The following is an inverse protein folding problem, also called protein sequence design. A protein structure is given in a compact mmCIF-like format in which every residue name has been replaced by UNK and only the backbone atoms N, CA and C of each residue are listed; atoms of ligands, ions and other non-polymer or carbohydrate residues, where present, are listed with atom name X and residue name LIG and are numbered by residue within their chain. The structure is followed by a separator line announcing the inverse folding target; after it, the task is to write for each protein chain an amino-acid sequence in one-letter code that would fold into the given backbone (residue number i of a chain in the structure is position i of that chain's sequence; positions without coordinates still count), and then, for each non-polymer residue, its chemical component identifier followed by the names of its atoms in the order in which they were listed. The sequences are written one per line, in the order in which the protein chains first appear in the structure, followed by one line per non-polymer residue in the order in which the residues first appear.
data_IF_517268755081
#
_entry.id   IF_517268755081
#
_cell.length_a   1.000
_cell.length_b   1.000
_cell.length_c   1.000
_cell.angle_alpha   90.00
_cell.angle_beta   90.00
_cell.angle_gamma   90.00
#
_symmetry.space_group_name_H-M   'P 1'
#
loop_
_entity.id
_entity.type
_entity.pdbx_description
1 polymer ?
#
# COMPACT_ATOMS: atom_id res chain seq x y z
N UNK A 1 8.37 0.39 -15.97
CA UNK A 1 7.99 1.01 -17.52
C UNK A 1 7.11 2.08 -16.91
N UNK A 2 5.94 2.37 -15.59
CA UNK A 2 4.96 3.12 -15.62
C UNK A 2 5.65 4.72 -14.90
N UNK A 3 6.88 4.12 -14.19
CA UNK A 3 7.78 5.30 -13.01
C UNK A 3 8.32 5.93 -14.56
N UNK A 4 9.29 5.15 -15.12
CA UNK A 4 9.92 5.82 -16.38
C UNK A 4 9.31 6.59 -17.32
N UNK A 5 8.20 6.51 -17.80
CA UNK A 5 7.05 7.21 -18.56
C UNK A 5 6.42 8.61 -17.56
N UNK A 6 5.78 7.92 -16.30
CA UNK A 6 5.80 9.59 -15.36
C UNK A 6 6.90 10.44 -15.82
N UNK A 7 8.07 9.83 -15.66
CA UNK A 7 9.32 11.04 -15.30
C UNK A 7 9.40 11.48 -16.77
N UNK A 8 9.32 11.03 -17.74
CA UNK A 8 9.01 11.72 -19.18
C UNK A 8 7.98 12.67 -19.17
N UNK A 9 6.92 12.64 -18.91
CA UNK A 9 5.58 13.64 -18.88
C UNK A 9 5.92 14.71 -17.85
N UNK A 10 6.64 14.70 -16.71
CA UNK A 10 7.22 15.66 -16.05
C UNK A 10 8.16 16.32 -16.77
N UNK A 11 8.92 16.00 -17.02
CA UNK A 11 10.30 16.40 -17.51
C UNK A 11 10.26 17.16 -19.27
N UNK A 12 9.09 16.66 -19.90
CA UNK A 12 8.55 17.82 -20.80
C UNK A 12 7.85 18.76 -20.30
N UNK A 13 7.59 19.18 -19.47
CA UNK A 13 6.91 20.48 -18.88
C UNK A 13 7.57 21.18 -17.49
N UNK A 14 9.41 20.70 -17.74
CA UNK A 14 9.81 21.45 -16.48
C UNK A 14 10.01 22.51 -16.71
N UNK A 15 9.89 23.55 -17.53
CA UNK A 15 9.67 24.58 -17.33
C UNK A 15 8.34 25.33 -16.77
N UNK A 16 7.71 24.76 -16.37
CA UNK A 16 6.22 24.88 -15.40
C UNK A 16 5.85 24.08 -14.65
N UNK A 17 6.46 22.65 -14.38
CA UNK A 17 6.37 21.97 -13.38
C UNK A 17 7.97 21.97 -12.50
N UNK A 18 7.56 22.55 -11.03
CA UNK A 18 8.46 22.00 -10.21
C UNK A 18 7.93 20.57 -9.58
N UNK A 19 8.86 19.51 -9.68
CA UNK A 19 8.83 18.41 -8.84
C UNK A 19 9.80 18.38 -7.92
N UNK A 20 9.45 18.07 -6.85
CA UNK A 20 10.15 17.95 -5.43
C UNK A 20 10.46 16.88 -4.63
N UNK A 21 10.87 15.41 -5.39
CA UNK A 21 11.21 14.51 -4.81
C UNK A 21 11.53 14.59 -3.42
N UNK A 22 11.32 13.14 -2.77
CA UNK A 22 12.00 13.06 -0.69
C UNK A 22 11.21 14.49 -0.53
N UNK A 23 10.17 14.82 -0.06
CA UNK A 23 9.50 16.10 0.44
C UNK A 23 7.98 15.47 0.98
N UNK A 24 8.04 15.88 1.68
CA UNK A 24 6.44 14.89 3.04
C UNK A 24 6.01 16.16 3.13
N UNK A 25 4.86 16.54 2.85
CA UNK A 25 3.78 17.46 2.85
C UNK A 25 3.12 16.94 4.43
N UNK A 26 3.40 18.02 5.16
CA UNK A 26 3.20 17.79 6.88
C UNK A 26 1.80 18.72 6.79
N UNK A 27 1.34 20.05 6.81
CA UNK A 27 0.91 20.71 7.43
C UNK A 27 0.63 21.90 6.29
N UNK A 28 -1.32 22.12 5.86
CA UNK A 28 -1.58 23.52 5.39
C UNK A 28 -1.15 24.75 6.38
N UNK A 29 -0.79 25.22 5.44
CA UNK A 29 -0.78 26.98 5.26
C UNK A 29 -2.26 27.68 5.81
N UNK A 30 -2.67 28.37 6.94
CA UNK A 30 -4.12 28.46 6.66
C UNK A 30 -4.21 30.00 6.74
N UNK A 31 -4.91 31.15 6.18
CA UNK A 31 -5.59 32.29 6.30
C UNK A 31 -7.17 32.25 7.30
N UNK A 32 -7.68 32.09 8.13
CA UNK A 32 -8.58 31.62 8.44
C UNK A 32 -9.16 30.43 7.95
N UNK A 33 -10.05 30.36 6.92
CA UNK A 33 -10.85 28.99 6.57
C UNK A 33 -9.84 29.06 4.68
N UNK A 34 -8.96 29.64 4.37
CA UNK A 34 -8.09 29.61 3.46
C UNK A 34 -6.77 29.10 3.51
N UNK A 35 -6.95 27.93 2.55
CA UNK A 35 -5.48 27.22 2.37
C UNK A 35 -4.33 27.96 1.80
N UNK A 36 -3.74 28.76 1.84
CA UNK A 36 -1.98 29.37 1.23
C UNK A 36 -1.29 28.74 0.51
N UNK A 37 -0.75 27.59 1.32
CA UNK A 37 0.12 26.87 0.88
C UNK A 37 0.71 25.44 1.65
N UNK A 38 1.51 25.03 1.67
CA UNK A 38 1.84 23.44 2.15
C UNK A 38 3.11 24.08 3.10
N UNK A 39 3.44 22.99 3.98
CA UNK A 39 4.69 22.55 4.84
C UNK A 39 4.86 21.63 4.69
N UNK A 40 6.05 21.19 3.99
CA UNK A 40 6.86 20.07 3.95
C UNK A 40 8.06 19.84 4.78
N UNK A 41 8.65 18.76 4.72
CA UNK A 41 9.67 18.53 5.16
C UNK A 41 10.87 17.42 4.27
N UNK A 42 11.71 17.85 4.05
CA UNK A 42 12.80 17.25 2.91
C UNK A 42 13.84 17.01 4.69
N UNK A 43 15.35 16.35 3.14
CA UNK A 43 16.40 16.60 4.38
C UNK A 43 17.14 17.83 4.37
N UNK A 44 16.68 18.52 3.75
CA UNK A 44 17.10 20.33 3.75
C UNK A 44 16.70 20.97 4.95
N UNK A 45 15.30 20.26 5.61
CA UNK A 45 14.80 20.97 6.72
C UNK A 45 13.26 20.83 6.24
N UNK A 46 12.63 21.98 7.00
CA UNK A 46 11.24 22.27 6.96
C UNK A 46 11.13 23.57 6.23
N UNK A 47 10.45 23.81 4.89
CA UNK A 47 10.11 24.52 3.57
C UNK A 47 8.58 25.06 4.00
N UNK A 48 8.28 25.53 3.03
CA UNK A 48 7.05 25.88 2.56
C UNK A 48 6.65 26.22 1.58
N UNK A 49 5.78 26.34 0.16
CA UNK A 49 5.17 26.56 -0.72
C UNK A 49 3.77 27.05 -0.81
N UNK A 50 4.10 28.32 -1.48
CA UNK A 50 2.52 29.34 -1.51
C UNK A 50 1.86 29.19 -2.42
N UNK A 51 0.57 28.46 -2.80
CA UNK A 51 -0.06 28.53 -4.07
C UNK A 51 -1.68 29.48 -3.58
N UNK A 52 -2.09 29.84 -5.16
CA UNK A 52 -3.48 29.85 -5.17
C UNK A 52 -4.29 28.92 -5.03
N UNK A 53 -3.86 27.45 -5.23
CA UNK A 53 -4.97 26.30 -5.27
C UNK A 53 -4.06 25.13 -4.35
N UNK A 54 -4.32 24.56 -3.64
CA UNK A 54 -3.49 23.34 -3.50
C UNK A 54 -4.50 21.90 -3.42
N UNK A 55 -4.06 20.67 -4.06
CA UNK A 55 -4.54 19.75 -4.39
C UNK A 55 -3.60 18.69 -3.31
N UNK A 56 -5.04 18.10 -2.32
CA UNK A 56 -3.99 17.09 -1.80
C UNK A 56 -4.35 15.99 -2.59
N UNK A 57 -3.18 15.29 -2.97
CA UNK A 57 -2.97 13.91 -3.21
C UNK A 57 -2.13 12.87 -2.81
N UNK A 58 -2.22 12.94 -0.97
CA UNK A 58 -1.32 12.60 -0.13
C UNK A 58 -1.91 10.95 -0.34
N UNK A 59 -3.18 10.82 -0.48
CA UNK A 59 -3.77 9.48 -0.49
C UNK A 59 -4.19 9.14 1.03
N UNK A 60 -3.58 9.79 2.18
CA UNK A 60 -3.65 9.68 3.83
C UNK A 60 -4.70 11.07 3.98
N UNK A 61 -4.96 12.05 3.41
CA UNK A 61 -5.99 13.26 3.54
C UNK A 61 -4.45 13.85 4.89
N UNK A 62 -3.12 13.81 4.71
CA UNK A 62 -2.19 14.56 5.91
C UNK A 62 -2.22 15.69 5.73
N UNK A 63 -3.38 16.60 4.90
CA UNK A 63 -3.33 17.91 4.38
C UNK A 63 -4.74 18.39 4.98
N UNK A 64 -5.80 17.92 4.22
CA UNK A 64 -7.09 18.49 4.42
C UNK A 64 -7.94 17.90 5.98
N UNK A 65 -7.18 16.89 6.65
CA UNK A 65 -7.47 16.83 7.85
C UNK A 65 -7.13 17.72 8.87
N UNK A 66 -6.01 18.78 8.42
CA UNK A 66 -5.62 19.77 9.46
C UNK A 66 -6.67 21.19 8.87
N UNK A 67 -6.81 21.32 7.62
CA UNK A 67 -7.69 22.25 7.60
C UNK A 67 -9.25 22.77 8.25
N UNK A 68 -9.77 22.03 9.18
CA UNK A 68 -10.76 22.07 9.76
C UNK A 68 -12.02 21.44 9.02
N UNK A 69 -11.88 21.09 7.91
CA UNK A 69 -12.89 20.22 7.38
C UNK A 69 -13.78 18.57 7.36
N UNK A 70 -14.51 18.29 7.67
CA UNK A 70 -15.09 17.68 8.25
C UNK A 70 -14.77 16.04 7.23
N UNK A 71 -13.98 15.11 7.96
CA UNK A 71 -13.45 13.89 7.39
C UNK A 71 -14.01 12.22 8.06
N UNK A 72 -13.59 11.20 7.68
CA UNK A 72 -13.94 10.58 8.31
C UNK A 72 -12.52 9.63 8.57
N UNK A 73 -12.61 9.29 9.65
CA UNK A 73 -11.22 8.40 10.19
C UNK A 73 -11.60 6.67 9.57
N UNK A 74 -10.29 5.80 10.33
CA UNK A 74 -10.80 4.49 11.00
C UNK A 74 -11.75 3.77 11.31
N UNK A 75 -12.22 4.65 12.40
CA UNK A 75 -13.32 4.13 13.63
C UNK A 75 -14.48 4.06 12.37
N UNK A 76 -14.56 4.95 11.76
CA UNK A 76 -16.06 5.03 10.51
C UNK A 76 -16.49 3.82 9.85
N UNK A 77 -16.77 2.92 10.12
CA UNK A 77 -17.23 2.13 9.53
C UNK A 77 -17.30 2.24 7.68
N UNK A 78 -17.66 3.40 7.27
CA UNK A 78 -17.93 3.83 5.94
C UNK A 78 -16.70 3.98 5.38
N UNK A 79 -15.63 4.25 6.29
CA UNK A 79 -14.62 4.16 5.60
C UNK A 79 -13.37 3.01 5.14
N UNK A 80 -13.89 1.39 5.78
CA UNK A 80 -13.04 0.48 5.47
C UNK A 80 -13.36 -0.36 4.30
N UNK A 81 -11.89 -0.45 3.88
CA UNK A 81 -11.87 -1.67 3.76
C UNK A 81 -10.31 -2.45 3.66
N UNK A 82 -9.14 -3.22 3.68
CA UNK A 82 -8.50 -3.62 3.72
C UNK A 82 -7.65 -2.28 3.98
N UNK A 83 -6.67 -1.70 5.19
CA UNK A 83 -6.43 -0.47 5.92
C UNK A 83 -5.15 0.01 5.36
N UNK A 84 -4.26 -1.40 5.37
CA UNK A 84 -3.01 -1.13 5.05
C UNK A 84 -2.18 -2.98 4.49
N UNK A 85 -1.20 -2.64 3.83
CA UNK A 85 -0.51 -4.26 3.24
C UNK A 85 0.82 -3.60 3.34
N UNK A 86 1.95 -4.67 3.60
CA UNK A 86 3.35 -4.83 2.92
C UNK A 86 3.31 -5.59 2.12
N UNK A 87 3.48 -5.31 0.62
CA UNK A 87 3.60 -6.52 -0.12
C UNK A 87 5.11 -7.11 -0.44
N UNK A 88 5.45 -8.04 -0.29
CA UNK A 88 6.90 -8.76 -0.76
C UNK A 88 6.47 -9.47 -1.92
N UNK A 89 7.58 -9.97 -2.67
CA UNK A 89 7.75 -10.96 -3.70
C UNK A 89 8.73 -12.56 -3.19
N UNK A 90 8.46 -13.29 -3.82
CA UNK A 90 8.72 -14.58 -4.24
C UNK A 90 9.75 -14.50 -5.37
N UNK A 91 10.79 -15.61 -5.52
CA UNK A 91 11.50 -15.80 -6.52
C UNK A 91 11.44 -17.33 -6.84
N UNK A 92 11.74 -17.75 -7.60
CA UNK A 92 12.27 -19.35 -7.86
C UNK A 92 11.00 -20.17 -7.81
N UNK A 93 9.61 -19.66 -8.00
CA UNK A 93 8.66 -20.35 -8.00
C UNK A 93 8.11 -20.60 -9.29
N UNK A 94 6.97 -21.71 -9.87
CA UNK A 94 6.81 -21.64 -11.05
C UNK A 94 4.50 -21.28 -10.76
N UNK A 95 4.72 -20.35 -11.57
CA UNK A 95 3.05 -19.81 -11.65
C UNK A 95 2.39 -20.82 -12.35
N UNK A 96 2.92 -21.29 -13.75
CA UNK A 96 2.27 -22.09 -14.73
C UNK A 96 1.48 -23.59 -13.66
N UNK A 97 2.74 -24.35 -13.08
CA UNK A 97 2.64 -25.42 -12.19
C UNK A 97 1.81 -24.93 -10.85
N UNK A 98 1.61 -23.82 -10.23
CA UNK A 98 1.04 -23.35 -9.38
C UNK A 98 -0.70 -23.83 -10.10
N UNK A 99 -0.75 -23.10 -11.18
CA UNK A 99 -2.37 -22.59 -11.49
C UNK A 99 -2.71 -24.29 -11.89
N UNK A 100 -2.14 -25.31 -12.97
CA UNK A 100 -1.74 -26.59 -13.00
C UNK A 100 -2.70 -27.02 -11.54
N UNK A 101 -1.75 -27.41 -10.83
CA UNK A 101 -1.80 -27.97 -9.20
C UNK A 101 -3.17 -27.10 -9.46
N UNK A 102 -3.82 -26.18 -8.73
CA UNK A 102 -4.97 -25.58 -8.51
C UNK A 102 -5.68 -26.54 -8.90
N UNK A 103 -6.46 -26.10 -10.79
CA UNK A 103 -7.62 -27.16 -11.22
C UNK A 103 -7.56 -28.87 -10.97
N UNK A 104 -6.49 -29.21 -10.45
CA UNK A 104 -6.26 -30.81 -10.51
C UNK A 104 -6.80 -31.15 -9.09
N UNK A 105 -6.53 -30.05 -7.84
CA UNK A 105 -6.21 -30.38 -6.48
C UNK A 105 -7.25 -29.50 -5.56
N UNK A 106 -8.49 -29.29 -5.99
CA UNK A 106 -9.13 -27.72 -5.17
C UNK A 106 -9.15 -28.00 -4.06
N UNK A 107 -9.41 -29.04 -3.38
CA UNK A 107 -9.54 -29.18 -1.28
C UNK A 107 -8.11 -28.58 -1.43
N UNK A 108 -7.00 -29.38 -1.93
CA UNK A 108 -5.55 -28.49 -1.23
C UNK A 108 -5.22 -27.43 -1.21
N UNK A 109 -5.94 -26.72 -2.51
CA UNK A 109 -5.62 -25.46 -3.03
C UNK A 109 -6.68 -24.71 -1.83
N UNK A 110 -8.28 -24.89 -1.48
CA UNK A 110 -8.06 -24.29 -0.35
C UNK A 110 -7.58 -24.71 0.88
N UNK A 111 -7.30 -25.31 1.41
CA UNK A 111 -6.18 -25.62 2.23
C UNK A 111 -4.94 -25.12 2.46
N UNK A 112 -4.56 -24.64 1.45
CA UNK A 112 -3.15 -23.89 1.05
C UNK A 112 -3.19 -22.37 1.39
N UNK A 113 -4.66 -22.25 0.62
CA UNK A 113 -4.99 -20.40 1.21
C UNK A 113 -5.58 -20.21 2.49
N UNK A 114 -6.03 -20.60 2.97
CA UNK A 114 -6.41 -21.19 4.99
C UNK A 114 -5.30 -20.97 5.45
N UNK A 115 -4.60 -22.40 5.66
CA UNK A 115 -3.48 -22.29 6.15
C UNK A 115 -2.04 -21.38 5.81
N UNK A 116 -2.29 -20.66 4.58
CA UNK A 116 -1.34 -19.23 4.39
C UNK A 116 -1.33 -18.57 5.31
N UNK A 117 -2.95 -17.93 4.80
CA UNK A 117 -3.61 -16.97 5.81
C UNK A 117 -3.04 -17.28 7.49
N UNK A 118 -3.59 -18.40 7.83
CA UNK A 118 -3.44 -18.39 9.08
C UNK A 118 -1.72 -18.47 9.63
N UNK A 119 -0.87 -18.73 8.95
CA UNK A 119 0.89 -18.31 8.78
C UNK A 119 0.92 -17.40 9.23
N UNK A 120 0.60 -16.27 8.66
CA UNK A 120 0.22 -14.89 8.15
C UNK A 120 0.14 -13.66 8.85
N UNK A 121 -0.92 -14.71 9.65
CA UNK A 121 -2.06 -13.62 10.84
C UNK A 121 -3.00 -12.77 10.30
N UNK A 122 -3.12 -13.31 8.90
CA UNK A 122 -4.19 -12.24 8.14
C UNK A 122 -4.53 -12.65 6.88
N UNK A 123 -5.53 -12.47 5.91
CA UNK A 123 -5.69 -12.84 4.45
C UNK A 123 -4.45 -11.94 3.81
N UNK A 124 -3.71 -13.31 3.05
CA UNK A 124 -2.78 -13.21 2.12
C UNK A 124 -3.02 -14.11 1.27
N UNK A 125 -2.98 -14.06 0.10
CA UNK A 125 -2.63 -14.85 -1.32
C UNK A 125 -1.55 -14.34 -2.22
N UNK A 126 -1.06 -15.68 -2.62
CA UNK A 126 0.25 -15.24 -3.31
C UNK A 126 -0.29 -15.25 -5.34
N UNK A 127 0.12 -13.96 -5.83
CA UNK A 127 -0.78 -13.40 -7.35
C UNK A 127 0.12 -13.50 -8.36
N UNK A 128 0.20 -13.52 -9.50
CA UNK A 128 1.13 -13.58 -10.50
C UNK A 128 2.40 -12.58 -10.46
N UNK A 129 2.98 -12.81 -10.78
CA UNK A 129 4.34 -11.67 -10.89
C UNK A 129 4.67 -11.02 -12.70
N UNK A 130 5.43 -10.62 -12.67
CA UNK A 130 5.74 -10.39 -14.23
C UNK A 130 6.09 -11.53 -15.13
N UNK A 131 6.78 -12.41 -14.88
CA UNK A 131 7.55 -14.01 -14.76
C UNK A 131 6.92 -15.01 -14.02
N UNK A 132 7.19 -16.28 -14.87
CA UNK A 132 6.23 -17.55 -13.96
C UNK A 132 7.19 -17.90 -12.95
N UNK A 133 8.34 -17.19 -12.85
CA UNK A 133 9.20 -17.57 -11.88
C UNK A 133 9.05 -16.77 -10.40
N UNK A 134 8.38 -15.78 -10.98
CA UNK A 134 8.28 -14.92 -9.71
C UNK A 134 6.64 -14.61 -9.31
N UNK A 135 6.11 -14.60 -7.93
CA UNK A 135 4.87 -14.36 -7.31
C UNK A 135 5.15 -12.79 -6.64
N UNK A 136 4.13 -12.39 -6.35
CA UNK A 136 3.60 -11.37 -4.70
C UNK A 136 2.58 -11.83 -3.96
N UNK A 137 3.26 -11.62 -2.63
CA UNK A 137 1.79 -11.78 -1.95
C UNK A 137 1.89 -10.21 -1.56
N UNK A 138 0.19 -10.27 -1.33
CA UNK A 138 -0.95 -9.01 -1.01
C UNK A 138 -1.10 -9.50 0.10
N UNK A 139 -0.93 -8.47 1.20
CA UNK A 139 -1.10 -8.79 2.59
C UNK A 139 -2.02 -7.83 3.14
N UNK A 140 -3.48 -7.87 4.07
CA UNK A 140 -4.23 -7.08 4.33
C UNK A 140 -4.09 -7.53 5.84
N UNK A 141 -4.10 -5.89 6.30
CA UNK A 141 -4.42 -5.42 7.66
C UNK A 141 -5.37 -4.83 7.55
N UNK A 142 -6.86 -5.46 8.04
CA UNK A 142 -8.11 -4.94 8.02
C UNK A 142 -8.27 -3.91 9.57
N UNK A 143 -7.43 -4.12 10.48
CA UNK A 143 -7.94 -3.30 12.19
C UNK A 143 -6.55 -2.93 12.24
N UNK A 144 -5.84 -2.52 11.60
CA UNK A 144 -4.59 -1.84 12.16
C UNK A 144 -5.00 -0.35 11.82
N UNK A 145 -4.52 0.95 12.89
CA UNK A 145 -4.56 1.64 12.05
C UNK A 145 -3.42 2.99 12.22
N UNK A 146 -3.19 2.31 10.57
CA UNK A 146 -1.68 2.73 9.95
C UNK A 146 -1.26 4.17 9.72
N UNK A 147 -2.55 5.05 10.40
CA UNK A 147 -2.09 6.79 10.65
C UNK A 147 -1.60 7.01 11.94
N UNK A 148 -1.39 5.79 12.81
CA UNK A 148 -0.31 6.26 13.85
C UNK A 148 1.10 5.90 14.04
N UNK A 149 2.04 6.26 13.98
CA UNK A 149 3.70 5.71 14.56
C UNK A 149 3.41 4.25 15.05
N UNK A 150 2.70 3.91 15.93
CA UNK A 150 2.70 2.52 16.60
C UNK A 150 2.44 1.28 16.09
N UNK A 151 1.03 1.49 15.27
CA UNK A 151 0.54 0.49 14.90
C UNK A 151 1.24 0.13 13.12
N UNK A 152 1.75 1.44 12.65
CA UNK A 152 2.12 1.28 11.54
C UNK A 152 3.36 0.21 11.78
N UNK A 153 4.29 0.85 12.54
CA UNK A 153 5.52 -0.34 12.90
C UNK A 153 5.60 -1.47 13.42
N UNK A 154 4.41 -1.65 14.07
CA UNK A 154 4.24 -2.65 15.00
C UNK A 154 3.81 -3.62 13.57
N UNK A 155 2.93 -3.36 13.10
CA UNK A 155 2.20 -3.76 11.47
C UNK A 155 3.32 -4.46 10.30
N UNK A 156 4.56 -3.04 10.64
CA UNK A 156 5.89 -3.32 9.54
C UNK A 156 6.60 -4.64 9.86
N UNK A 157 6.89 -4.68 11.30
CA UNK A 157 7.54 -5.85 11.80
C UNK A 157 7.07 -7.09 12.20
N UNK A 158 6.09 -6.99 12.45
CA UNK A 158 5.01 -8.42 12.34
C UNK A 158 4.81 -9.41 11.02
N UNK A 159 4.64 -8.10 9.56
CA UNK A 159 4.56 -8.42 8.82
C UNK A 159 5.68 -9.57 8.33
N UNK A 160 6.86 -8.93 8.67
CA UNK A 160 8.42 -9.03 7.83
C UNK A 160 8.55 -10.66 8.58
N UNK A 161 8.40 -10.52 10.21
CA UNK A 161 8.31 -11.60 10.66
C UNK A 161 7.62 -13.22 10.94
N UNK A 162 6.67 -12.79 9.56
CA UNK A 162 6.07 -13.82 9.18
C UNK A 162 6.35 -14.57 7.80
N UNK A 163 7.49 -13.23 7.44
CA UNK A 163 7.35 -13.87 5.89
C UNK A 163 8.29 -15.03 5.79
N UNK A 164 9.00 -15.47 6.50
CA UNK A 164 9.86 -16.73 6.70
C UNK A 164 9.32 -18.06 6.86
N UNK A 165 8.12 -18.04 7.89
CA UNK A 165 7.32 -19.21 8.28
C UNK A 165 6.34 -18.72 6.73
N UNK A 166 5.84 -18.32 6.44
CA UNK A 166 4.69 -18.28 5.05
C UNK A 166 5.56 -19.18 3.62
N UNK A 167 6.92 -18.58 3.95
CA UNK A 167 7.70 -19.02 2.51
C UNK A 167 8.05 -20.68 2.80
N UNK A 168 7.83 -20.95 4.03
CA UNK A 168 8.43 -22.76 4.36
C UNK A 168 6.63 -23.42 4.14
N UNK A 169 5.88 -22.67 4.43
CA UNK A 169 4.51 -23.23 4.42
C UNK A 169 4.25 -23.82 3.21
N UNK A 170 4.40 -22.68 1.81
CA UNK A 170 4.18 -22.36 0.36
C UNK A 170 5.21 -23.58 -0.12
N UNK A 171 6.34 -24.10 0.42
CA UNK A 171 7.27 -25.01 -0.09
C UNK A 171 6.76 -26.45 0.22
N UNK A 172 6.53 -26.55 1.29
CA UNK A 172 5.54 -27.77 2.42
C UNK A 172 3.87 -27.79 2.00
N UNK A 173 3.55 -26.57 1.62
CA UNK A 173 2.00 -27.18 0.71
C UNK A 173 1.74 -27.72 -0.43
N UNK A 174 2.55 -26.74 -1.35
CA UNK A 174 2.99 -26.76 -2.87
C UNK A 174 3.93 -26.94 -3.05
N UNK A 175 4.96 -28.06 -3.57
CA UNK A 175 6.60 -28.41 -3.11
C UNK A 175 6.30 -27.87 -4.92
N UNK A 176 5.50 -28.48 -5.48
CA UNK A 176 6.23 -28.79 -7.53
C UNK A 176 5.69 -27.74 -8.06
N UNK A 177 5.17 -26.16 -7.11
CA UNK A 177 5.40 -24.64 -7.52
C UNK A 177 6.32 -24.16 -6.92
N UNK A 178 6.94 -24.42 -5.37
CA UNK A 178 7.61 -23.09 -4.48
C UNK A 178 8.50 -24.43 -3.91
N UNK A 179 8.95 -25.43 -4.21
CA UNK A 179 10.00 -25.70 -4.03
C UNK A 179 11.21 -25.14 -3.27
N UNK A 180 11.66 -24.47 -4.64
CA UNK A 180 13.25 -23.88 -4.92
C UNK A 180 12.64 -22.24 -4.52
N UNK A 181 11.69 -21.80 -3.78
CA UNK A 181 11.39 -20.45 -3.98
C UNK A 181 11.86 -20.17 -2.63
N UNK A 182 12.08 -17.98 -2.92
CA UNK A 182 12.97 -17.84 -1.92
C UNK A 182 12.02 -16.57 -1.57
N UNK A 183 12.66 -16.30 -0.61
CA UNK A 183 12.50 -14.11 -0.66
C UNK A 183 13.22 -13.53 -1.34
N UNK A 184 12.44 -12.71 -2.22
CA UNK A 184 12.94 -12.01 -3.57
C UNK A 184 12.97 -10.57 -2.98
N UNK A 185 12.18 -9.92 -2.59
CA UNK A 185 11.82 -8.55 -1.85
C UNK A 185 11.33 -8.55 -1.45
N UNK A 186 11.01 -7.21 -0.10
CA UNK A 186 9.84 -6.76 -0.08
C UNK A 186 10.05 -5.35 0.36
N UNK A 187 8.50 -4.76 0.14
CA UNK A 187 8.20 -3.51 -0.22
C UNK A 187 8.88 -2.85 0.92
N UNK A 188 9.50 -1.18 0.44
CA UNK A 188 10.45 -0.56 1.24
C UNK A 188 9.45 0.39 2.55
N UNK A 189 8.65 0.34 2.47
CA UNK A 189 7.85 0.58 3.27
C UNK A 189 5.97 -0.15 3.29
N UNK A 190 5.46 -0.15 4.54
CA UNK A 190 4.01 -0.44 4.82
C UNK A 190 3.24 0.47 3.63
N UNK A 191 2.38 0.17 3.00
CA UNK A 191 1.32 0.71 2.13
C UNK A 191 0.06 0.95 2.76
N UNK A 192 0.07 2.18 3.35
CA UNK A 192 -1.41 2.34 3.82
C UNK A 192 -2.63 2.67 2.66
N UNK A 193 -3.48 2.21 2.87
CA UNK A 193 -4.97 2.14 1.57
C UNK A 193 -5.81 2.92 1.80
N UNK A 194 -6.17 3.04 3.39
CA UNK A 194 -7.40 4.06 3.72
C UNK A 194 -6.78 4.74 5.34
N UNK A 195 -6.86 5.68 5.36
CA UNK A 195 -6.57 6.24 6.67
C UNK A 195 -7.68 7.56 6.97
N UNK A 196 -7.74 8.29 6.22
CA UNK A 196 -8.86 9.25 5.80
C UNK A 196 -9.79 9.51 4.67
N UNK A 197 -11.01 10.10 5.02
CA UNK A 197 -11.69 10.73 3.71
C UNK A 197 -12.33 11.77 4.10
N UNK A 198 -12.21 12.92 3.27
CA UNK A 198 -13.05 14.08 3.26
C UNK A 198 -14.69 13.76 3.28
N UNK A 199 -15.29 14.31 4.08
CA UNK A 199 -16.45 14.27 4.28
C UNK A 199 -17.23 15.85 3.09
N UNK A 200 -16.88 15.52 2.02
CA UNK A 200 -17.19 16.39 0.69
C UNK A 200 -18.77 16.41 0.64
N UNK A 201 -19.03 18.02 0.05
CA UNK A 201 -20.54 17.80 0.14
C UNK A 201 -21.02 17.33 -1.19
N UNK A 202 -20.09 16.86 -2.46
CA UNK A 202 -20.28 15.69 -3.06
C UNK A 202 -19.60 14.18 -2.68
N UNK A 203 -20.28 13.23 -2.74
CA UNK A 203 -19.81 11.67 -2.17
C UNK A 203 -20.26 11.10 -3.83
N UNK A 204 -19.02 10.40 -4.42
CA UNK A 204 -19.73 9.57 -5.79
C UNK A 204 -20.30 8.34 -5.27
N UNK A 205 -21.07 8.10 -5.63
CA UNK A 205 -22.20 6.96 -5.43
C UNK A 205 -21.86 5.61 -6.16
N UNK A 206 -22.21 4.31 -6.35
CA UNK A 206 -22.39 3.29 -7.70
C UNK A 206 -23.38 3.61 -8.54
N UNK A 207 -24.25 5.21 -8.67
CA UNK A 207 -25.49 5.38 -9.46
C UNK A 207 -24.82 6.59 -10.18
N UNK A 208 -23.58 6.93 -10.09
CA UNK A 208 -22.61 8.04 -10.74
C UNK A 208 -22.02 7.68 -12.02
#
# INVERSE_FOLDING_TARGET
QLKIEMDKMLLEHKDSIHVMCHSWGTRPIMDGDTIKGVYFESKEGRKAVLAKIVIDATGDGDIFRQTGCPYFGLADKLTRCATTALVWRIGGCNWDLFCEWKKTNHAAAAALHEGFSKVCGFRAAPLPGPTNDVCWINNWHPERDCSNLKDATETEMETRDTMRNALEYLRKACPVAFRNAFLYDIAPQLGTRCSYRLDGEYVITPND
#
